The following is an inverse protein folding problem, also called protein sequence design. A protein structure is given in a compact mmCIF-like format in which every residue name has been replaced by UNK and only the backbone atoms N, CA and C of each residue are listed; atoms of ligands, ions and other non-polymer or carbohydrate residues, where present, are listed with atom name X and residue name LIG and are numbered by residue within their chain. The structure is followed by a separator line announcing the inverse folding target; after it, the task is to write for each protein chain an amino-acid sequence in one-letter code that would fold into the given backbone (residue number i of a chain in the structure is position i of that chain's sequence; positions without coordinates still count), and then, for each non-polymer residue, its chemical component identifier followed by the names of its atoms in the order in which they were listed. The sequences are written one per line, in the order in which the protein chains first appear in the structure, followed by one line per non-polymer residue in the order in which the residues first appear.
data_IF_988105072409
#
_entry.id   IF_988105072409
#
_cell.length_a   1.000
_cell.length_b   1.000
_cell.length_c   1.000
_cell.angle_alpha   90.00
_cell.angle_beta   90.00
_cell.angle_gamma   90.00
#
_symmetry.space_group_name_H-M   'P 1'
#
loop_
_entity.id
_entity.type
_entity.pdbx_description
1 polymer ?
#
# COMPACT_ATOMS: atom_id res chain seq x y z
N UNK A 1 -17.60 -2.97 -2.49
CA UNK A 1 -17.01 -3.19 -1.05
C UNK A 1 -15.47 -3.06 -0.96
N UNK A 2 -14.66 -2.31 -0.96
CA UNK A 2 -13.05 -2.07 -0.77
C UNK A 2 -12.35 -2.79 0.04
N UNK A 3 -13.03 -3.53 1.00
CA UNK A 3 -12.25 -4.70 1.41
C UNK A 3 -11.53 -5.59 1.06
N UNK A 4 -10.13 -6.30 1.71
CA UNK A 4 -9.55 -7.26 0.90
C UNK A 4 -10.25 -7.96 0.66
N UNK A 5 -11.50 -8.69 1.72
CA UNK A 5 -12.34 -9.64 1.58
C UNK A 5 -13.19 -9.66 0.26
N UNK A 6 -13.53 -8.73 -0.06
CA UNK A 6 -14.59 -8.22 -1.14
C UNK A 6 -14.13 -8.34 -2.32
N UNK A 7 -12.83 -7.76 -2.48
CA UNK A 7 -11.96 -8.47 -3.53
C UNK A 7 -11.38 -9.42 -3.65
N UNK A 8 -11.29 -10.37 -2.97
CA UNK A 8 -11.12 -11.85 -3.11
C UNK A 8 -12.22 -12.49 -3.22
N UNK A 9 -13.07 -12.10 -2.81
CA UNK A 9 -14.73 -12.53 -2.78
C UNK A 9 -15.33 -12.58 -4.40
N UNK A 10 -14.61 -11.45 -4.79
CA UNK A 10 -15.45 -10.80 -6.23
C UNK A 10 -15.59 -11.81 -7.87
N UNK A 11 -14.61 -12.68 -7.28
CA UNK A 11 -14.77 -13.96 -8.54
C UNK A 11 -15.95 -14.58 -8.87
N UNK A 12 -17.26 -13.99 -8.11
CA UNK A 12 -18.13 -14.34 -8.39
C UNK A 12 -19.24 -13.36 -8.77
N UNK A 13 -19.51 -13.44 -10.09
CA UNK A 13 -21.07 -12.82 -10.89
C UNK A 13 -21.75 -11.31 -9.95
N UNK A 14 -21.54 -10.47 -10.67
CA UNK A 14 -22.82 -9.49 -10.57
C UNK A 14 -23.90 -8.83 -9.49
N UNK A 15 -23.94 -7.53 -9.99
CA UNK A 15 -24.90 -6.16 -8.94
C UNK A 15 -24.85 -5.89 -8.50
N UNK A 16 -23.97 -4.32 -8.73
CA UNK A 16 -24.56 -3.19 -7.51
C UNK A 16 -23.68 -2.27 -7.96
N UNK A 17 -23.53 -0.65 -7.85
CA UNK A 17 -22.40 0.14 -8.89
C UNK A 17 -21.54 -0.05 -7.30
N UNK A 18 -20.53 -0.63 -8.38
CA UNK A 18 -19.30 -0.75 -7.44
C UNK A 18 -18.85 1.13 -7.09
N UNK A 19 -18.96 0.67 -5.72
CA UNK A 19 -18.66 2.26 -4.96
C UNK A 19 -17.19 2.39 -5.04
N UNK A 20 -16.80 3.60 -5.87
CA UNK A 20 -15.63 4.00 -6.38
C UNK A 20 -14.82 3.99 -5.34
N UNK A 21 -13.47 2.60 -5.41
CA UNK A 21 -12.83 2.60 -4.38
C UNK A 21 -11.85 3.18 -4.38
N UNK A 22 -11.39 4.29 -5.37
CA UNK A 22 -10.02 4.74 -5.49
C UNK A 22 -10.47 6.27 -4.91
N UNK A 23 -10.54 6.43 -3.85
CA UNK A 23 -10.67 7.60 -2.67
C UNK A 23 -9.08 8.08 -2.46
N UNK A 24 -8.02 7.28 -2.48
CA UNK A 24 -6.99 7.81 -2.24
C UNK A 24 -6.11 8.68 -2.98
N UNK A 25 -5.09 9.05 -3.07
CA UNK A 25 -4.15 9.55 -4.76
C UNK A 25 -3.12 8.57 -4.57
N UNK A 26 -2.95 8.78 -5.68
CA UNK A 26 -2.09 7.79 -6.77
C UNK A 26 -0.38 8.23 -6.27
N UNK A 27 0.85 7.16 -6.53
CA UNK A 27 1.93 7.29 -6.10
C UNK A 27 2.89 8.54 -6.84
N UNK A 28 1.80 8.32 -7.67
CA UNK A 28 2.73 9.83 -8.71
C UNK A 28 2.17 11.17 -8.47
N UNK A 29 1.14 11.58 -7.74
CA UNK A 29 0.33 12.46 -6.92
C UNK A 29 1.88 12.78 -5.88
N UNK A 30 1.89 11.81 -4.95
CA UNK A 30 2.99 11.83 -3.72
C UNK A 30 4.09 11.87 -4.00
N UNK A 31 5.01 11.46 -5.30
CA UNK A 31 5.95 11.73 -5.87
C UNK A 31 6.18 13.37 -6.09
N UNK A 32 5.27 13.98 -6.29
CA UNK A 32 5.25 15.09 -7.24
C UNK A 32 5.17 15.80 -6.06
N UNK A 33 4.33 15.89 -4.91
CA UNK A 33 4.11 16.69 -3.27
C UNK A 33 4.75 16.59 -2.18
N UNK A 34 6.51 16.51 -2.34
CA UNK A 34 6.98 16.67 -1.28
C UNK A 34 7.61 17.81 -0.42
N UNK A 35 7.37 19.07 -0.35
CA UNK A 35 7.25 20.22 0.43
C UNK A 35 6.86 19.79 1.59
N UNK A 36 7.07 20.85 2.32
CA UNK A 36 7.04 20.86 3.68
C UNK A 36 5.23 20.56 4.54
N UNK A 37 4.93 19.47 4.36
CA UNK A 37 3.48 20.02 4.73
C UNK A 37 2.56 19.25 3.80
N UNK A 38 3.15 18.97 2.62
CA UNK A 38 2.21 18.18 1.97
C UNK A 38 1.87 16.53 2.53
N UNK A 39 3.03 16.18 2.67
CA UNK A 39 2.91 14.50 3.53
C UNK A 39 1.99 14.64 4.78
N UNK A 40 0.81 14.08 5.11
CA UNK A 40 -0.03 14.28 6.26
C UNK A 40 1.04 13.38 7.51
N UNK A 41 1.23 14.44 8.66
CA UNK A 41 2.34 13.90 9.84
C UNK A 41 2.00 12.37 10.26
N UNK A 42 2.23 11.44 10.67
CA UNK A 42 3.97 11.58 10.49
C UNK A 42 4.63 11.72 9.66
N UNK A 43 4.61 11.52 8.71
CA UNK A 43 5.01 10.74 7.39
C UNK A 43 5.92 12.10 6.95
N UNK A 44 7.09 11.85 6.20
CA UNK A 44 8.13 13.08 5.48
C UNK A 44 8.69 12.19 4.76
N UNK A 45 9.16 12.98 3.57
CA UNK A 45 9.80 12.85 1.96
C UNK A 45 11.13 11.42 2.91
N UNK A 46 11.93 12.56 3.45
CA UNK A 46 13.06 12.01 3.86
C UNK A 46 12.79 10.66 5.03
N UNK A 47 11.82 10.31 5.76
CA UNK A 47 11.53 9.12 6.82
C UNK A 47 12.42 7.68 5.89
N UNK A 48 12.86 7.26 6.82
CA UNK A 48 13.26 5.96 6.38
C UNK A 48 12.00 4.95 5.80
N UNK A 49 11.52 4.31 4.78
CA UNK A 49 10.99 3.09 4.42
C UNK A 49 10.44 2.22 5.82
N UNK A 50 11.50 1.53 6.44
CA UNK A 50 11.37 0.92 7.54
C UNK A 50 10.68 1.29 8.81
N UNK A 51 10.88 2.95 8.86
CA UNK A 51 10.10 3.23 9.95
C UNK A 51 8.56 3.73 9.64
N UNK A 52 8.11 3.24 8.68
CA UNK A 52 6.68 3.75 7.90
C UNK A 52 5.85 2.52 8.39
N UNK A 53 5.76 2.13 9.56
CA UNK A 53 4.88 1.59 9.90
C UNK A 53 3.99 2.15 11.39
N UNK A 54 2.84 2.30 11.15
CA UNK A 54 1.98 2.54 11.71
C UNK A 54 2.40 2.51 13.64
N UNK A 55 2.83 1.33 14.10
CA UNK A 55 3.07 0.78 14.93
C UNK A 55 4.51 0.08 15.08
N UNK A 56 5.61 0.10 15.21
CA UNK A 56 6.86 -0.78 14.84
C UNK A 56 7.60 -0.55 13.58
N UNK A 57 8.61 -1.23 12.89
CA UNK A 57 9.14 -0.97 11.71
C UNK A 57 8.88 -1.93 10.66
N UNK A 58 8.67 -1.63 9.23
CA UNK A 58 8.58 -2.25 8.19
C UNK A 58 9.26 -3.41 8.35
N UNK A 59 9.27 -4.24 7.39
CA UNK A 59 10.16 -5.44 7.12
C UNK A 59 10.92 -4.83 6.10
N UNK A 60 12.35 -4.78 5.73
CA UNK A 60 13.28 -4.32 4.96
C UNK A 60 13.06 -5.91 3.90
N UNK A 61 12.95 -5.27 2.26
CA UNK A 61 12.94 -5.88 1.51
C UNK A 61 14.42 -5.94 0.90
N UNK A 62 15.02 -6.93 1.07
CA UNK A 62 16.61 -6.71 0.41
C UNK A 62 16.76 -6.38 -1.46
N UNK A 63 17.28 -5.28 -1.68
CA UNK A 63 17.34 -4.85 -2.64
C UNK A 63 16.72 -3.67 -3.15
N UNK A 64 15.04 -3.96 -2.71
CA UNK A 64 14.36 -2.82 -2.41
C UNK A 64 13.98 -1.90 -1.42
N UNK A 65 14.03 -2.47 -0.57
CA UNK A 65 13.75 -0.84 0.21
C UNK A 65 14.41 -1.05 1.59
N UNK A 66 15.57 -1.47 1.55
CA UNK A 66 16.98 -1.44 1.92
C UNK A 66 17.40 -0.15 2.20
N UNK A 67 17.38 0.37 3.30
CA UNK A 67 18.41 1.50 3.55
C UNK A 67 17.50 3.06 3.14
N UNK A 68 16.43 2.79 1.90
CA UNK A 68 15.69 3.87 1.10
C UNK A 68 14.51 4.98 2.18
N UNK A 69 14.23 5.91 2.20
CA UNK A 69 13.82 6.76 2.30
C UNK A 69 12.03 6.42 1.75
N UNK A 70 11.28 7.03 1.95
CA UNK A 70 9.74 6.76 1.30
C UNK A 70 9.91 7.26 -0.05
N UNK A 71 10.46 8.79 0.36
CA UNK A 71 10.39 8.96 -1.05
C UNK A 71 11.45 8.20 -2.80
N UNK A 72 12.46 8.07 -1.83
CA UNK A 72 13.11 7.06 -2.74
C UNK A 72 12.49 6.04 -3.19
N UNK A 73 11.42 5.30 -1.88
CA UNK A 73 10.70 3.98 -2.60
C UNK A 73 9.88 4.45 -3.32
N UNK A 74 8.87 5.49 -3.28
CA UNK A 74 8.02 5.71 -4.30
C UNK A 74 8.63 5.98 -5.89
N UNK A 75 10.13 6.87 -5.70
CA UNK A 75 10.47 6.74 -7.20
C UNK A 75 11.28 5.77 -7.64
N UNK A 76 11.44 4.32 -7.32
CA UNK A 76 11.29 3.33 -7.74
C UNK A 76 11.23 3.01 -9.30
N UNK A 77 11.96 2.44 -10.29
CA UNK A 77 10.96 2.22 -11.74
C UNK A 77 11.01 0.40 -11.04
N UNK A 78 10.18 -0.66 -12.08
CA UNK A 78 9.96 -1.71 -12.54
C UNK A 78 8.99 -2.43 -11.79
N UNK A 79 8.99 -3.76 -11.71
CA UNK A 79 7.61 -4.18 -11.57
C UNK A 79 7.82 -4.59 -9.70
N UNK A 80 6.77 -6.20 -9.98
CA UNK A 80 6.69 -6.98 -8.47
C UNK A 80 6.89 -5.90 -6.98
N UNK A 81 7.95 -6.71 -6.60
CA UNK A 81 8.25 -6.32 -5.21
C UNK A 81 8.68 -5.21 -5.05
N UNK A 82 9.45 -4.22 -6.49
CA UNK A 82 9.08 -2.88 -6.30
C UNK A 82 8.38 -2.01 -6.66
N UNK A 83 6.89 -2.10 -7.49
CA UNK A 83 5.73 -1.84 -7.52
C UNK A 83 4.89 -1.79 -6.52
N UNK A 84 4.99 -3.23 -5.51
CA UNK A 84 4.31 -3.39 -4.49
C UNK A 84 5.00 -2.15 -3.62
N UNK A 85 6.16 -1.80 -3.12
CA UNK A 85 6.69 -1.61 -2.59
C UNK A 85 6.29 0.40 -2.46
N UNK A 86 6.02 0.94 -3.66
CA UNK A 86 5.81 2.18 -4.21
C UNK A 86 4.36 2.09 -3.97
N UNK A 87 3.12 1.08 -3.64
CA UNK A 87 2.10 0.97 -3.39
C UNK A 87 1.62 1.13 -2.01
N UNK A 88 2.92 0.25 -1.30
CA UNK A 88 2.67 0.52 0.14
C UNK A 88 2.94 2.08 0.81
N UNK A 89 3.91 2.65 0.15
CA UNK A 89 4.08 4.54 0.51
C UNK A 89 3.05 4.71 0.14
N UNK A 90 2.38 4.49 -1.18
CA UNK A 90 1.24 5.40 -1.08
C UNK A 90 -0.05 5.24 -0.48
N UNK A 91 -0.56 4.04 -0.05
CA UNK A 91 -1.20 3.24 1.24
C UNK A 91 -1.54 4.04 2.32
N UNK A 92 -0.22 4.02 2.71
CA UNK A 92 0.07 4.51 3.92
C UNK A 92 -0.25 6.01 4.11
N UNK A 93 0.08 6.83 2.99
CA UNK A 93 0.20 8.31 2.97
C UNK A 93 -1.54 8.26 2.74
N UNK A 94 -2.16 7.69 1.86
CA UNK A 94 -3.48 7.65 1.94
C UNK A 94 -4.44 7.16 2.95
N UNK A 95 -3.92 6.37 4.01
CA UNK A 95 -4.76 5.85 5.28
C UNK A 95 -4.90 7.11 5.99
N UNK A 96 -3.17 7.63 6.09
CA UNK A 96 -3.50 8.77 7.12
C UNK A 96 -3.97 10.11 6.61
N UNK A 97 -3.96 10.51 5.30
CA UNK A 97 -4.99 11.33 4.83
C UNK A 97 -6.69 11.59 4.70
N UNK A 98 -6.90 10.00 4.33
CA UNK A 98 -7.92 10.04 4.44
C UNK A 98 -8.92 9.18 5.55
N UNK A 99 -8.50 8.96 6.93
CA UNK A 99 -8.85 8.73 7.74
C UNK A 99 -9.71 9.35 8.48
N UNK A 100 -10.82 8.44 8.90
CA UNK A 100 -11.30 6.94 8.64
C UNK A 100 -11.87 6.50 7.43
N UNK A 101 -11.72 7.08 6.31
CA UNK A 101 -12.55 6.67 4.77
C UNK A 101 -11.72 5.65 4.17
N UNK A 102 -10.20 5.98 4.53
CA UNK A 102 -9.80 5.03 3.60
C UNK A 102 -9.80 3.51 3.64
N UNK A 103 -9.94 2.37 2.62
CA UNK A 103 -10.27 1.35 3.03
C UNK A 103 -9.36 0.08 4.13
N UNK A 104 -8.47 1.02 4.08
CA UNK A 104 -6.83 -0.12 4.84
C UNK A 104 -6.42 1.19 5.73
N UNK A 105 -6.46 0.15 7.25
CA UNK A 105 -5.74 1.22 8.05
C UNK A 105 -4.38 0.83 7.57
N UNK A 106 -3.20 1.73 8.46
CA UNK A 106 -1.70 1.52 8.41
C UNK A 106 -1.30 0.37 8.93
N UNK A 107 -2.43 -0.36 9.94
CA UNK A 107 -1.93 -1.65 10.57
C UNK A 107 -2.48 -2.71 9.30
N UNK A 108 -3.16 -2.75 8.61
CA UNK A 108 -3.59 -3.80 7.58
C UNK A 108 -2.41 -3.58 6.35
N UNK A 109 -1.94 -2.47 6.30
CA UNK A 109 -0.72 -2.22 5.03
C UNK A 109 0.36 -2.85 5.76
N UNK A 110 0.51 -2.28 7.03
CA UNK A 110 1.97 -3.28 7.71
C UNK A 110 1.56 -4.57 7.38
N UNK A 111 1.18 -5.12 8.14
CA UNK A 111 0.50 -6.55 7.63
C UNK A 111 0.57 -7.14 6.16
N UNK A 112 0.46 -6.38 5.38
CA UNK A 112 0.16 -6.78 4.04
C UNK A 112 1.51 -7.03 3.70
N UNK A 113 2.44 -5.96 3.61
CA UNK A 113 3.74 -5.69 3.14
C UNK A 113 4.74 -6.84 4.20
N UNK A 114 4.45 -6.82 5.30
CA UNK A 114 5.65 -7.39 6.22
C UNK A 114 5.28 -9.39 6.12
N UNK A 115 4.47 -9.70 5.34
CA UNK A 115 3.54 -11.12 4.96
C UNK A 115 4.54 -11.54 3.68
N UNK A 116 4.28 -10.39 3.10
CA UNK A 116 4.77 -10.65 1.23
C UNK A 116 6.14 -10.49 1.04
N UNK A 117 6.76 -9.70 2.24
CA UNK A 117 8.55 -9.79 2.29
C UNK A 117 9.04 -11.09 2.64
N UNK A 118 8.39 -12.02 3.95
CA UNK A 118 8.49 -13.16 4.08
C UNK A 118 8.39 -14.11 3.31
N UNK A 119 7.21 -14.41 3.07
CA UNK A 119 6.95 -15.53 2.36
C UNK A 119 6.36 -15.35 0.60
N UNK A 120 6.15 -14.27 0.51
CA UNK A 120 6.13 -13.71 -1.42
C UNK A 120 4.69 -13.58 -1.42
N UNK A 121 3.94 -13.67 -1.00
CA UNK A 121 2.43 -13.99 -0.91
C UNK A 121 2.03 -13.01 0.54
N UNK A 122 0.40 -13.21 0.03
CA UNK A 122 -0.31 -12.37 1.12
C UNK A 122 -1.53 -13.56 1.57
N UNK A 123 -1.46 -13.89 2.42
CA UNK A 123 -2.96 -14.64 2.69
C UNK A 123 -4.12 -13.92 2.94
N UNK A 124 -5.30 -13.86 2.12
CA UNK A 124 -6.17 -13.23 2.97
C UNK A 124 -7.22 -14.55 3.57
N UNK A 125 -7.15 -15.45 3.31
CA UNK A 125 -8.00 -16.23 3.91
C UNK A 125 -7.38 -17.52 3.80
N UNK A 126 -7.78 -18.60 4.91
CA UNK A 126 -7.27 -20.33 4.75
C UNK A 126 -7.35 -20.78 3.29
N UNK A 127 -8.39 -20.14 2.28
CA UNK A 127 -8.16 -21.07 1.07
C UNK A 127 -7.18 -20.17 -0.19
N UNK A 128 -6.98 -19.03 0.07
CA UNK A 128 -6.68 -17.65 -1.10
C UNK A 128 -5.63 -17.00 -0.49
N UNK A 129 -4.63 -17.26 -1.34
CA UNK A 129 -3.28 -16.41 -1.51
C UNK A 129 -3.20 -15.20 -2.58
N UNK A 130 -2.82 -13.77 -2.39
CA UNK A 130 -2.55 -12.97 -3.11
C UNK A 130 -0.83 -13.09 -3.87
N UNK A 131 -0.54 -13.50 -5.12
CA UNK A 131 0.56 -13.14 -5.39
C UNK A 131 0.87 -11.58 -5.09
N UNK A 132 2.48 -10.82 -4.92
CA UNK A 132 2.87 -10.00 -5.28
C UNK A 132 2.43 -8.77 -6.27
N UNK A 133 1.86 -9.54 -7.44
CA UNK A 133 1.17 -8.37 -8.20
C UNK A 133 -0.47 -8.01 -8.06
N UNK A 134 -0.99 -9.61 -7.72
CA UNK A 134 -2.35 -9.37 -6.54
C UNK A 134 -2.49 -8.42 -5.81
N UNK A 135 -1.18 -8.21 -5.06
CA UNK A 135 -1.48 -6.91 -3.54
C UNK A 135 -1.06 -5.82 -4.66
N UNK A 136 -0.41 -5.79 -5.61
CA UNK A 136 0.05 -4.39 -6.16
C UNK A 136 -1.90 -4.07 -6.40
N UNK A 137 -1.99 -4.95 -7.28
CA UNK A 137 -3.19 -4.84 -8.15
C UNK A 137 -4.46 -4.04 -7.26
N UNK A 138 -4.66 -4.83 -6.04
CA UNK A 138 -5.67 -4.27 -5.00
C UNK A 138 -5.16 -2.90 -4.68
N UNK A 139 -4.23 -2.53 -4.22
CA UNK A 139 -3.09 -1.50 -3.55
C UNK A 139 -3.87 -0.44 -4.96
N UNK A 140 -3.54 -0.59 -5.87
CA UNK A 140 -3.98 0.36 -7.09
C UNK A 140 -4.87 0.86 -7.29
N UNK A 141 -5.99 0.01 -7.03
CA UNK A 141 -7.42 -0.30 -7.00
C UNK A 141 -8.16 0.66 -6.14
N UNK A 142 -7.53 1.05 -5.23
CA UNK A 142 -7.78 2.37 -3.93
C UNK A 142 -7.18 3.44 -4.20
N UNK A 143 -6.85 4.05 -5.31
CA UNK A 143 -6.23 5.79 -5.74
C UNK A 143 -6.86 5.79 -7.13
N UNK A 144 -6.66 6.84 -7.69
CA UNK A 144 -6.56 7.57 -8.46
C UNK A 144 -5.49 9.01 -8.95
#
# INVERSE_FOLDING_TARGET
NCTISGHASGNVSTHGPEGNCAIGLSHDYWKNHTNAGDWPAPFAPTQLFKYAGATGSLNDAPGVTTGKTMLQVLNLGGGGMTALAREVVCALLNAQQFAPNFPLSMTQIRQIWDEVVNTGQYQVNASVSWSVDDVKNYLESLHA
#
